data_IF_200518830552
#
_entry.id   IF_200518830552
#
_cell.length_a   1.000
_cell.length_b   1.000
_cell.length_c   1.000
_cell.angle_alpha   90.00
_cell.angle_beta   90.00
_cell.angle_gamma   90.00
#
_symmetry.space_group_name_H-M   'P 1'
#
loop_
_entity.id
_entity.type
_entity.pdbx_description
1 polymer ?
#
# COMPACT_ATOMS: atom_id res chain seq x y z
N UNK A 1 6.26 32.67 2.08
CA UNK A 1 5.98 31.50 2.12
C UNK A 1 5.11 31.07 0.95
N UNK A 2 5.45 29.99 0.82
CA UNK A 2 4.27 29.13 -0.42
C UNK A 2 4.07 28.38 -0.54
N UNK A 3 2.86 28.30 0.40
CA UNK A 3 1.26 27.34 0.78
C UNK A 3 0.53 26.55 -0.83
N UNK A 4 1.10 25.45 -0.77
CA UNK A 4 0.47 24.44 -2.05
C UNK A 4 -0.36 23.46 -1.15
N UNK A 5 -1.91 23.29 -1.76
CA UNK A 5 -2.28 21.44 -1.17
C UNK A 5 -1.29 20.91 -2.13
N UNK A 6 -1.60 19.42 -1.01
CA UNK A 6 -0.84 18.08 -1.19
C UNK A 6 -1.69 17.09 -1.16
N UNK A 7 -1.94 16.20 -1.75
CA UNK A 7 -2.55 15.03 -1.25
C UNK A 7 -1.24 14.07 -0.50
N UNK A 8 -1.41 13.47 0.39
CA UNK A 8 -0.63 12.51 1.06
C UNK A 8 -1.65 11.13 1.48
N UNK A 9 -0.81 10.19 1.90
CA UNK A 9 -1.44 9.36 2.13
C UNK A 9 -0.53 8.41 3.46
N UNK A 10 -1.60 7.79 4.65
CA UNK A 10 -1.05 7.51 5.69
C UNK A 10 -1.11 5.98 5.01
N UNK A 11 -0.63 5.37 5.84
CA UNK A 11 0.03 3.80 5.57
C UNK A 11 -0.32 2.74 7.43
N UNK A 12 -1.09 2.55 7.51
CA UNK A 12 -0.91 1.38 8.44
C UNK A 12 -0.91 -0.06 7.90
N UNK A 13 0.52 -0.67 8.84
CA UNK A 13 1.25 -2.06 8.08
C UNK A 13 0.32 -2.91 8.88
N UNK A 14 -0.67 -3.99 8.73
CA UNK A 14 -1.58 -4.72 9.33
C UNK A 14 -0.84 -6.01 9.00
N UNK A 15 -0.55 -7.11 10.25
CA UNK A 15 -0.49 -8.74 10.01
C UNK A 15 -1.31 -9.16 8.91
N UNK A 16 -0.86 -10.36 7.60
CA UNK A 16 -1.88 -11.15 6.91
C UNK A 16 -2.11 -12.23 7.51
N UNK A 17 -3.52 -12.32 7.35
CA UNK A 17 -3.98 -13.89 8.12
C UNK A 17 -3.14 -15.25 7.57
N UNK A 18 -2.65 -14.78 6.27
CA UNK A 18 -1.66 -15.75 5.71
C UNK A 18 -0.22 -15.85 6.12
N UNK A 19 0.19 -14.85 6.92
CA UNK A 19 1.70 -14.79 7.02
C UNK A 19 2.08 -13.25 6.08
N UNK A 20 2.93 -12.10 6.59
CA UNK A 20 3.32 -11.10 6.13
C UNK A 20 2.29 -10.11 6.34
N UNK A 21 2.59 -9.12 5.59
CA UNK A 21 1.90 -6.85 5.91
C UNK A 21 1.44 -6.84 5.15
N UNK A 22 -0.10 -6.69 5.20
CA UNK A 22 -0.62 -5.91 3.94
C UNK A 22 -1.04 -3.89 4.56
N UNK A 23 -1.11 -3.52 3.41
CA UNK A 23 -0.73 -1.73 3.93
C UNK A 23 -2.51 -1.86 3.70
N UNK A 24 -2.89 -0.62 4.74
CA UNK A 24 -4.05 -0.12 4.90
C UNK A 24 -4.07 1.46 4.26
N UNK A 25 -4.50 1.90 3.95
CA UNK A 25 -4.69 3.60 3.22
C UNK A 25 -5.28 4.65 3.53
N UNK A 26 -4.93 5.66 3.72
CA UNK A 26 -5.54 6.71 4.60
C UNK A 26 -5.20 7.96 3.45
N UNK A 27 -6.17 8.26 3.02
CA UNK A 27 -5.94 9.76 1.89
C UNK A 27 -6.54 10.75 2.06
N UNK A 28 -5.14 12.22 2.63
CA UNK A 28 -5.72 13.09 3.28
C UNK A 28 -5.26 14.23 1.76
N UNK A 29 -5.63 15.12 2.09
CA UNK A 29 -5.37 16.66 1.60
C UNK A 29 -5.36 17.31 2.67
N UNK A 30 -3.59 17.93 2.77
CA UNK A 30 -2.76 18.87 3.15
C UNK A 30 -2.03 20.10 3.04
N UNK A 31 -2.16 21.09 3.55
CA UNK A 31 -1.31 21.91 3.01
C UNK A 31 -0.11 21.73 3.39
N UNK A 32 1.23 21.55 3.10
CA UNK A 32 2.31 21.64 2.77
C UNK A 32 2.67 22.87 2.60
N UNK A 33 3.74 22.94 4.24
CA UNK A 33 4.77 24.20 4.66
C UNK A 33 5.96 23.27 4.78
N UNK A 34 6.76 24.30 3.85
CA UNK A 34 8.24 23.90 4.02
C UNK A 34 8.95 25.02 5.00
N UNK A 35 9.79 24.92 6.07
CA UNK A 35 10.48 25.87 7.17
C UNK A 35 11.93 25.32 7.16
N UNK A 36 13.03 26.60 6.64
CA UNK A 36 14.15 26.20 7.88
C UNK A 36 14.14 26.82 8.97
N UNK A 37 13.60 27.25 9.49
CA UNK A 37 13.81 28.39 11.28
C UNK A 37 13.98 27.34 11.98
N UNK A 38 14.98 27.73 12.93
CA UNK A 38 15.33 26.24 14.23
C UNK A 38 14.12 26.78 15.20
N UNK A 39 13.13 28.04 15.36
CA UNK A 39 12.57 28.04 16.00
C UNK A 39 10.99 28.23 14.48
N UNK A 40 10.33 27.50 15.05
CA UNK A 40 8.76 27.98 14.35
C UNK A 40 7.51 27.73 15.28
N UNK A 41 7.20 29.22 14.57
CA UNK A 41 5.91 29.77 15.35
C UNK A 41 4.59 29.00 14.32
N UNK A 42 3.55 28.12 15.09
CA UNK A 42 2.48 27.19 14.71
C UNK A 42 1.29 28.38 14.13
N UNK A 43 0.99 29.50 14.94
CA UNK A 43 0.20 30.55 14.95
C UNK A 43 0.56 31.04 13.35
N UNK A 44 2.11 31.48 13.00
CA UNK A 44 2.11 32.09 11.72
C UNK A 44 1.66 31.05 9.90
N UNK A 45 1.98 29.82 10.35
CA UNK A 45 1.71 28.33 9.47
C UNK A 45 0.27 28.06 9.44
N UNK A 46 -0.08 27.91 10.87
CA UNK A 46 -1.79 27.11 10.32
C UNK A 46 -2.71 28.49 10.76
N UNK A 47 -2.76 28.97 9.23
CA UNK A 47 -3.89 30.10 9.56
C UNK A 47 -5.26 29.09 9.98
N UNK A 48 -6.33 29.18 10.81
CA UNK A 48 -7.56 28.66 11.46
C UNK A 48 -8.45 28.15 10.08
N UNK A 49 -7.85 28.06 9.18
CA UNK A 49 -8.61 26.69 8.43
C UNK A 49 -8.64 25.78 8.68
N UNK A 50 -9.93 24.68 8.57
CA UNK A 50 -10.16 23.60 8.87
C UNK A 50 -8.60 22.56 8.25
N UNK A 51 -8.05 22.58 7.28
CA UNK A 51 -7.36 22.06 6.81
C UNK A 51 -6.10 21.38 7.33
N UNK A 52 -5.62 19.81 6.98
CA UNK A 52 -4.02 19.53 8.01
C UNK A 52 -3.32 20.21 7.71
N UNK A 53 -2.24 20.58 8.40
CA UNK A 53 -0.78 20.85 7.52
C UNK A 53 0.32 20.09 7.89
N UNK A 54 0.88 19.84 6.84
CA UNK A 54 2.37 19.06 6.71
C UNK A 54 3.16 19.76 6.62
N UNK A 55 3.93 20.35 7.72
CA UNK A 55 5.21 20.98 8.05
C UNK A 55 6.40 19.67 7.23
N UNK A 56 7.09 20.47 6.78
CA UNK A 56 8.77 19.86 6.38
C UNK A 56 9.39 20.68 7.16
N UNK A 57 10.61 19.95 7.94
CA UNK A 57 11.77 21.36 8.56
C UNK A 57 13.06 20.70 7.42
N UNK A 58 13.23 21.83 7.17
CA UNK A 58 14.40 21.65 6.11
C UNK A 58 15.58 22.69 6.61
N UNK A 59 16.06 22.68 8.41
CA UNK A 59 17.19 23.39 8.94
C UNK A 59 17.86 21.87 9.35
N UNK A 60 19.46 22.39 9.05
CA UNK A 60 20.15 21.28 9.43
C UNK A 60 20.38 21.07 11.21
N UNK A 61 19.58 21.78 12.09
CA UNK A 61 19.83 20.91 13.06
C UNK A 61 18.98 19.85 13.81
N UNK A 62 20.11 19.44 14.88
CA UNK A 62 19.39 17.72 15.45
C UNK A 62 17.68 18.22 15.97
N UNK A 63 17.46 19.32 16.61
CA UNK A 63 15.99 19.79 17.39
C UNK A 63 15.65 21.10 16.51
N UNK A 64 14.51 21.34 16.39
CA UNK A 64 13.87 22.31 16.02
C UNK A 64 12.86 22.64 16.99
N UNK A 65 12.55 24.07 17.87
CA UNK A 65 11.79 24.14 18.24
C UNK A 65 10.01 24.06 17.80
N UNK A 66 9.35 23.72 17.88
CA UNK A 66 7.54 24.28 17.61
C UNK A 66 7.00 24.73 18.75
N UNK A 67 6.59 26.36 18.04
CA UNK A 67 5.71 27.04 19.65
C UNK A 67 3.99 26.85 19.32
N UNK A 68 3.69 26.25 19.76
CA UNK A 68 1.99 25.93 19.49
C UNK A 68 1.31 27.08 20.40
N UNK A 69 1.97 28.04 21.18
CA UNK A 69 0.86 29.10 21.68
C UNK A 69 -0.21 29.61 21.23
N UNK A 70 -0.87 29.22 22.11
CA UNK A 70 -1.90 30.68 20.78
C UNK A 70 -2.79 29.89 20.13
N UNK A 71 -2.78 28.74 19.58
CA UNK A 71 -3.16 27.86 18.35
C UNK A 71 -4.37 26.77 18.69
N UNK A 72 -5.31 26.87 17.77
CA UNK A 72 -6.31 25.37 18.40
C UNK A 72 -6.01 24.39 18.54
N UNK A 73 -6.68 23.51 19.37
CA UNK A 73 -5.74 22.00 19.69
C UNK A 73 -5.74 20.91 18.37
N UNK A 74 -4.55 20.93 18.38
CA UNK A 74 -4.22 19.71 17.15
C UNK A 74 -3.25 18.13 18.23
N UNK A 75 -3.85 16.85 17.30
CA UNK A 75 -2.78 15.97 17.23
C UNK A 75 -1.98 16.29 16.29
N UNK A 76 -0.37 16.17 17.07
CA UNK A 76 0.52 16.20 16.45
C UNK A 76 1.04 14.73 15.93
N UNK A 77 1.64 14.21 14.82
CA UNK A 77 2.22 13.23 14.34
C UNK A 77 3.52 13.47 14.19
N UNK A 78 4.56 13.04 13.94
CA UNK A 78 5.89 12.73 13.82
C UNK A 78 6.41 12.16 13.07
N UNK A 79 7.46 11.96 11.91
CA UNK A 79 8.07 11.14 11.05
C UNK A 79 9.13 11.77 10.44
N UNK A 80 10.13 10.48 10.91
CA UNK A 80 11.46 10.71 10.48
C UNK A 80 11.92 11.08 8.96
N UNK A 81 13.06 11.15 8.29
CA UNK A 81 13.41 11.47 6.91
C UNK A 81 13.15 10.39 5.65
N UNK A 82 13.15 9.20 6.45
CA UNK A 82 11.94 8.49 5.55
C UNK A 82 10.69 7.97 5.61
N UNK A 83 9.90 8.62 6.07
CA UNK A 83 8.39 9.08 6.34
C UNK A 83 7.96 7.71 7.12
N UNK A 84 8.96 7.39 8.18
CA UNK A 84 8.51 6.72 8.94
C UNK A 84 7.84 7.01 10.35
N UNK A 85 6.35 6.44 10.65
CA UNK A 85 6.16 7.30 11.71
C UNK A 85 6.86 6.86 13.33
N UNK A 86 7.19 8.12 13.77
CA UNK A 86 7.55 8.20 15.45
C UNK A 86 6.98 8.17 16.27
N UNK A 87 5.96 8.95 16.11
CA UNK A 87 5.04 9.07 17.67
C UNK A 87 4.25 10.08 17.16
N UNK A 88 2.90 10.19 18.03
CA UNK A 88 2.21 11.37 18.36
C UNK A 88 2.08 12.07 19.72
N UNK A 89 1.48 13.36 19.51
CA UNK A 89 1.42 14.11 20.76
C UNK A 89 -0.01 14.77 20.38
N UNK A 90 -0.10 15.48 21.62
CA UNK A 90 -1.51 16.74 21.37
C UNK A 90 -0.93 17.79 22.18
N UNK A 91 -1.78 18.85 21.52
CA UNK A 91 -1.31 20.13 21.87
C UNK A 91 -3.26 20.17 21.66
N UNK A 92 -3.79 20.46 23.58
CA UNK A 92 -4.98 20.46 23.60
C UNK A 92 -5.40 21.84 23.94
N UNK A 93 -4.42 22.95 24.22
CA UNK A 93 -4.53 24.28 24.77
C UNK A 93 -5.49 25.00 25.30
N UNK A 94 -6.22 24.40 26.63
CA UNK A 94 -7.47 25.07 27.51
C UNK A 94 -7.08 26.21 27.88
N UNK A 95 -5.54 26.69 28.35
CA UNK A 95 -5.83 27.70 28.81
C UNK A 95 -4.50 28.63 28.87
N UNK A 96 -4.27 29.90 29.31
CA UNK A 96 -3.42 31.03 28.62
C UNK A 96 -1.85 31.08 28.41
N UNK A 97 -1.59 29.59 28.48
CA UNK A 97 0.11 28.93 29.00
C UNK A 97 1.01 29.19 27.77
N UNK A 98 2.11 29.34 27.61
CA UNK A 98 3.11 28.89 26.21
C UNK A 98 3.41 27.32 26.75
N UNK A 99 3.08 26.94 24.90
CA UNK A 99 3.20 25.70 25.02
C UNK A 99 4.04 25.65 23.88
N UNK A 100 5.21 24.94 23.87
CA UNK A 100 6.48 24.48 23.24
C UNK A 100 7.11 22.98 23.08
N UNK A 101 7.06 22.49 22.34
CA UNK A 101 7.62 21.03 21.55
C UNK A 101 8.99 21.54 20.79
N UNK A 102 9.85 20.42 21.39
CA UNK A 102 11.00 20.53 20.64
C UNK A 102 11.43 18.89 20.31
N UNK A 103 11.11 18.81 18.96
CA UNK A 103 11.67 17.77 17.81
C UNK A 103 12.28 17.36 17.41
N UNK A 104 13.03 16.39 16.85
CA UNK A 104 14.12 16.04 16.07
C UNK A 104 13.64 15.29 14.68
N UNK A 105 11.99 15.38 14.65
CA UNK A 105 11.39 14.89 13.58
C UNK A 105 11.44 15.71 12.24
N UNK A 106 11.57 15.29 11.20
CA UNK A 106 11.58 16.49 9.66
C UNK A 106 10.53 16.93 9.18
N UNK A 107 9.28 15.45 9.67
CA UNK A 107 7.97 15.71 8.88
C UNK A 107 7.23 16.10 10.18
N UNK A 108 6.22 16.62 10.41
CA UNK A 108 5.27 17.04 10.97
C UNK A 108 3.64 16.99 10.69
N UNK A 109 2.66 16.19 11.21
CA UNK A 109 1.48 16.56 10.90
C UNK A 109 0.66 16.95 11.63
N UNK A 110 0.27 18.12 11.48
CA UNK A 110 -1.26 18.65 12.01
C UNK A 110 -2.17 18.10 12.06
N UNK A 111 -3.23 17.62 12.99
CA UNK A 111 -4.23 17.32 13.20
C UNK A 111 -5.10 18.16 13.74
N UNK A 112 -5.95 18.95 13.35
CA UNK A 112 -6.82 19.85 14.33
C UNK A 112 -7.83 18.88 14.45
N UNK A 113 -8.47 18.74 16.28
CA UNK A 113 -9.11 17.94 17.10
C UNK A 113 -10.70 17.72 16.85
N UNK A 114 -11.48 18.79 15.93
CA UNK A 114 -12.58 18.94 15.61
C UNK A 114 -12.33 18.85 14.13
N UNK A 115 -11.70 18.31 13.46
CA UNK A 115 -12.14 18.09 12.15
C UNK A 115 -12.65 16.64 11.75
N UNK A 116 -13.34 16.52 10.55
CA UNK A 116 -13.76 15.19 10.37
C UNK A 116 -12.78 13.94 9.97
N UNK A 117 -12.02 14.18 9.70
CA UNK A 117 -10.53 13.79 9.48
C UNK A 117 -9.51 13.03 10.51
N UNK A 118 -9.72 14.14 11.63
CA UNK A 118 -9.75 13.92 13.18
C UNK A 118 -10.56 12.44 13.71
N UNK A 119 -11.55 12.59 13.23
CA UNK A 119 -12.59 10.95 13.59
C UNK A 119 -11.89 9.73 12.77
N UNK A 120 -12.05 10.34 11.61
CA UNK A 120 -11.54 9.34 10.64
C UNK A 120 -10.13 8.78 10.91
N UNK A 121 -9.33 9.17 11.52
CA UNK A 121 -7.98 8.25 12.33
C UNK A 121 -7.75 7.91 13.23
N UNK A 122 -8.84 8.34 14.31
CA UNK A 122 -8.89 8.10 16.17
C UNK A 122 -8.11 6.57 15.86
N UNK A 123 -8.70 6.04 14.93
CA UNK A 123 -8.36 4.26 15.12
C UNK A 123 -7.16 3.73 14.29
N UNK A 124 -6.39 4.83 14.13
CA UNK A 124 -5.35 4.37 12.43
C UNK A 124 -4.32 4.01 13.16
N UNK A 125 -3.78 2.99 13.17
CA UNK A 125 -2.04 3.35 13.47
C UNK A 125 -1.22 3.04 12.42
N UNK A 126 -0.94 4.25 11.98
CA UNK A 126 -0.16 5.10 11.57
C UNK A 126 1.53 4.29 11.52
N UNK A 127 2.16 3.66 10.55
CA UNK A 127 3.61 3.06 10.41
C UNK A 127 3.81 3.86 9.23
N UNK A 128 3.97 4.79 8.69
CA UNK A 128 4.00 5.60 7.39
C UNK A 128 3.53 6.65 6.96
N UNK A 129 4.21 7.48 6.36
CA UNK A 129 3.80 8.65 5.28
C UNK A 129 4.16 8.32 4.16
N UNK A 130 3.10 9.22 3.15
CA UNK A 130 3.39 8.79 1.85
C UNK A 130 2.93 10.35 0.91
N UNK A 131 3.68 10.65 0.40
CA UNK A 131 3.00 12.28 -0.38
C UNK A 131 3.75 12.12 -1.41
N UNK A 132 2.21 12.68 -2.34
CA UNK A 132 1.87 12.26 -3.99
C UNK A 132 2.62 12.41 -5.05
N UNK A 133 3.57 13.56 -4.97
CA UNK A 133 4.10 13.83 -6.04
C UNK A 133 5.56 13.72 -5.79
N UNK A 134 6.35 12.84 -4.84
CA UNK A 134 7.54 12.85 -4.62
C UNK A 134 8.26 11.48 -5.21
N UNK A 135 7.85 10.09 -5.26
CA UNK A 135 7.87 8.99 -5.53
C UNK A 135 7.44 8.22 -6.68
N UNK A 136 6.07 8.44 -7.59
CA UNK A 136 5.19 7.76 -8.09
C UNK A 136 4.44 6.86 -7.15
N UNK A 137 3.83 7.15 -6.00
CA UNK A 137 3.13 6.82 -5.35
C UNK A 137 2.42 5.29 -5.73
N UNK A 138 2.92 4.36 -4.72
CA UNK A 138 2.24 2.50 -5.47
C UNK A 138 0.94 2.77 -4.59
N UNK A 139 -0.47 2.47 -4.90
CA UNK A 139 -1.81 2.27 -3.90
C UNK A 139 -1.77 0.91 -4.26
N UNK A 140 -1.79 0.42 -2.92
CA UNK A 140 -1.89 -1.27 -2.70
C UNK A 140 -2.84 -1.40 -1.68
N UNK A 141 -3.92 -2.07 -2.13
CA UNK A 141 -5.03 -2.71 -0.96
C UNK A 141 -5.71 -4.04 -1.13
N UNK A 142 -4.60 -4.78 -1.32
CA UNK A 142 -4.35 -6.29 -1.45
C UNK A 142 -4.79 -6.97 -0.93
N UNK A 143 -6.54 -7.26 -1.35
CA UNK A 143 -7.29 -8.16 -0.47
C UNK A 143 -7.01 -9.55 0.03
N UNK A 144 -7.51 -10.27 0.96
CA UNK A 144 -7.30 -11.63 1.43
C UNK A 144 -6.78 -12.65 -0.17
N UNK A 145 -6.13 -13.26 0.64
CA UNK A 145 -5.35 -14.28 -1.07
C UNK A 145 -4.68 -13.50 -2.10
N UNK A 146 -4.73 -11.87 -2.72
CA UNK A 146 -4.09 -11.25 -3.34
C UNK A 146 -2.78 -11.15 -3.11
N UNK A 147 -1.72 -10.45 -3.87
CA UNK A 147 -0.40 -10.31 -4.09
C UNK A 147 0.72 -11.54 -3.44
N UNK A 148 -0.06 -12.96 -3.05
CA UNK A 148 0.50 -14.22 -2.60
C UNK A 148 0.91 -14.63 -3.32
N UNK A 149 2.15 -15.31 -3.29
CA UNK A 149 2.35 -16.41 -4.50
C UNK A 149 1.51 -17.95 -4.35
N UNK A 150 1.69 -18.77 -5.21
CA UNK A 150 1.21 -18.60 -6.39
C UNK A 150 0.01 -17.97 -6.84
N UNK A 151 0.28 -17.81 -7.92
CA UNK A 151 -1.04 -16.50 -8.53
C UNK A 151 -0.93 -16.53 -9.68
N UNK A 152 -2.69 -16.46 -10.92
CA UNK A 152 -1.93 -16.21 -12.14
C UNK A 152 -2.76 -14.86 -12.44
N UNK A 153 -2.11 -14.22 -13.49
CA UNK A 153 -2.56 -13.00 -14.03
C UNK A 153 -2.64 -12.56 -15.30
N UNK A 154 -4.01 -11.72 -15.63
CA UNK A 154 -4.31 -11.88 -16.91
C UNK A 154 -4.29 -10.27 -17.44
N UNK A 155 -4.09 -10.23 -18.83
CA UNK A 155 -3.69 -9.12 -19.30
C UNK A 155 -4.79 -8.69 -19.94
N UNK A 156 -5.76 -7.81 -19.29
CA UNK A 156 -7.05 -7.25 -19.91
C UNK A 156 -6.32 -6.11 -21.67
N UNK A 157 -7.13 -6.77 -22.53
CA UNK A 157 -6.21 -6.42 -23.79
C UNK A 157 -7.14 -4.91 -23.90
N UNK A 158 -6.07 -4.09 -24.44
CA UNK A 158 -6.26 -2.40 -24.64
C UNK A 158 -7.07 -1.83 -24.10
N UNK A 159 -6.38 -2.05 -22.42
CA UNK A 159 -6.38 -1.53 -21.01
C UNK A 159 -5.04 -1.44 -20.12
N UNK A 160 -4.25 -0.53 -19.93
CA UNK A 160 -3.58 -0.61 -18.26
C UNK A 160 -3.81 -1.15 -17.44
N UNK A 161 -4.93 -2.49 -17.60
CA UNK A 161 -5.42 -3.78 -16.06
C UNK A 161 -4.83 -4.62 -16.71
N UNK A 162 -4.56 -5.05 -15.27
CA UNK A 162 -4.30 -6.49 -15.10
C UNK A 162 -5.35 -7.56 -14.12
N UNK A 163 -6.12 -8.64 -14.09
CA UNK A 163 -6.26 -9.03 -13.05
C UNK A 163 -5.70 -10.48 -12.20
N UNK A 164 -6.07 -10.23 -11.33
CA UNK A 164 -5.18 -10.99 -10.52
C UNK A 164 -6.11 -12.36 -10.03
N UNK A 165 -5.64 -13.64 -9.84
CA UNK A 165 -6.79 -14.65 -9.83
C UNK A 165 -5.62 -15.09 -8.60
N UNK A 166 -5.91 -15.57 -7.54
CA UNK A 166 -5.80 -16.19 -6.28
C UNK A 166 -4.94 -17.68 -6.61
N UNK A 167 -4.21 -18.65 -6.31
CA UNK A 167 -4.20 -20.07 -6.42
C UNK A 167 -4.06 -20.63 -4.55
N UNK A 168 -5.07 -21.13 -4.76
CA UNK A 168 -5.14 -21.98 -2.95
C UNK A 168 -4.64 -23.31 -2.96
N UNK A 169 -3.82 -23.79 -2.51
CA UNK A 169 -3.30 -25.29 -2.28
C UNK A 169 -3.93 -25.61 -1.26
N UNK A 170 -4.98 -26.92 -1.07
CA UNK A 170 -5.42 -27.27 0.28
C UNK A 170 -6.18 -26.59 1.03
N UNK A 171 -6.60 -25.69 0.44
CA UNK A 171 -7.72 -24.71 1.73
C UNK A 171 -8.50 -25.68 2.44
N UNK A 172 -8.92 -25.56 3.46
CA UNK A 172 -10.11 -26.27 4.62
C UNK A 172 -11.48 -25.23 4.67
N UNK A 173 -11.24 -24.14 3.84
CA UNK A 173 -12.50 -23.46 3.30
C UNK A 173 -13.07 -22.71 2.51
N UNK A 174 -14.16 -23.47 2.40
CA UNK A 174 -15.00 -23.09 0.49
C UNK A 174 -15.63 -21.72 0.03
N UNK A 175 -14.75 -20.25 0.73
CA UNK A 175 -15.12 -19.29 0.44
C UNK A 175 -13.64 -18.52 -0.23
N UNK A 176 -12.53 -18.86 -0.49
CA UNK A 176 -11.80 -17.98 -1.10
C UNK A 176 -11.74 -17.58 -2.58
N UNK A 177 -11.57 -16.71 -3.01
CA UNK A 177 -11.85 -16.04 -4.63
C UNK A 177 -10.21 -16.77 -4.81
N UNK A 178 -10.77 -17.57 -6.36
CA UNK A 178 -9.44 -17.84 -7.41
C UNK A 178 -9.84 -18.84 -7.37
N UNK A 179 -8.37 -19.94 -7.91
CA UNK A 179 -8.37 -21.15 -8.04
C UNK A 179 -7.79 -22.13 -7.08
N UNK A 180 -8.85 -22.92 -6.60
CA UNK A 180 -8.45 -24.16 -5.79
C UNK A 180 -7.92 -25.04 -5.91
N UNK A 181 -6.80 -25.63 -5.46
CA UNK A 181 -6.21 -26.78 -6.30
C UNK A 181 -5.99 -27.85 -4.98
N UNK A 182 -6.49 -29.11 -4.58
CA UNK A 182 -6.66 -30.10 -4.18
C UNK A 182 -5.55 -30.99 -4.54
N UNK A 183 -4.31 -31.38 -3.42
CA UNK A 183 -3.96 -32.30 -3.99
C UNK A 183 -3.56 -33.33 -2.66
N UNK A 184 -3.97 -34.57 -2.72
CA UNK A 184 -4.01 -35.77 -2.09
C UNK A 184 -2.46 -36.39 -1.71
N UNK A 185 -2.31 -35.13 -0.15
CA UNK A 185 -0.91 -35.66 0.33
C UNK A 185 -0.88 -37.55 0.53
N UNK A 186 -0.78 -38.47 -0.58
CA UNK A 186 -0.51 -39.81 -0.03
C UNK A 186 1.31 -39.82 0.02
N UNK A 187 1.95 -39.20 -0.40
CA UNK A 187 2.96 -39.02 -0.21
C UNK A 187 4.38 -37.52 -0.36
N UNK A 188 5.02 -37.34 0.59
CA UNK A 188 6.19 -36.19 0.29
C UNK A 188 6.28 -35.74 -1.06
N UNK A 189 5.65 -34.94 -1.36
CA UNK A 189 5.46 -33.98 -2.64
C UNK A 189 6.43 -33.04 -2.73
N UNK A 190 7.44 -33.17 -3.96
CA UNK A 190 8.83 -32.05 -3.73
C UNK A 190 8.21 -30.70 -4.50
N UNK A 191 8.95 -29.75 -4.30
CA UNK A 191 8.52 -28.29 -4.69
C UNK A 191 8.63 -28.28 -6.41
N UNK A 192 8.92 -29.36 -7.16
CA UNK A 192 9.01 -29.35 -8.55
C UNK A 192 8.01 -29.85 -8.84
N UNK A 193 7.65 -31.09 -8.53
CA UNK A 193 6.68 -31.71 -8.64
C UNK A 193 4.71 -31.08 -8.80
N UNK A 194 4.82 -30.27 -7.14
CA UNK A 194 4.02 -29.13 -7.10
C UNK A 194 4.21 -28.26 -8.21
N UNK A 195 4.79 -27.75 -8.45
CA UNK A 195 4.72 -26.39 -9.34
C UNK A 195 4.31 -27.28 -11.08
N UNK A 196 4.87 -28.58 -11.07
CA UNK A 196 4.06 -29.21 -12.38
C UNK A 196 2.99 -29.39 -11.92
N UNK A 197 2.44 -30.12 -10.78
CA UNK A 197 0.79 -29.75 -10.63
C UNK A 197 0.05 -28.62 -10.86
N UNK A 198 0.65 -27.46 -10.48
CA UNK A 198 0.12 -26.59 -10.70
C UNK A 198 -0.06 -25.67 -12.08
N UNK A 199 1.04 -25.96 -13.13
CA UNK A 199 1.55 -25.77 -14.43
C UNK A 199 0.07 -26.25 -15.16
N UNK A 200 0.02 -27.63 -14.96
CA UNK A 200 -0.83 -28.63 -15.95
C UNK A 200 -2.18 -27.82 -15.14
N UNK A 201 -2.49 -27.69 -14.03
CA UNK A 201 -3.92 -26.99 -13.91
C UNK A 201 -4.42 -25.95 -14.44
N UNK A 202 -3.19 -24.75 -14.05
CA UNK A 202 -3.26 -23.75 -15.02
C UNK A 202 -3.28 -23.83 -16.42
N UNK A 203 -2.46 -24.75 -17.55
CA UNK A 203 -2.94 -25.26 -18.68
C UNK A 203 -4.29 -25.20 -18.92
N UNK A 204 -5.04 -26.31 -18.24
CA UNK A 204 -6.17 -26.91 -18.30
C UNK A 204 -7.33 -25.70 -18.54
N UNK A 205 -7.33 -24.72 -17.32
CA UNK A 205 -8.04 -24.05 -17.24
C UNK A 205 -8.26 -22.92 -18.23
N UNK A 206 -6.57 -22.64 -18.65
CA UNK A 206 -6.93 -21.07 -19.72
C UNK A 206 -7.23 -22.38 -21.28
N UNK A 207 -7.01 -22.99 -21.51
CA UNK A 207 -7.52 -23.69 -22.16
C UNK A 207 -9.09 -24.06 -23.02
N UNK A 208 -9.62 -24.55 -21.88
CA UNK A 208 -11.27 -23.88 -21.27
C UNK A 208 -11.60 -22.60 -21.93
N UNK A 209 -11.19 -21.64 -20.90
CA UNK A 209 -11.47 -20.17 -21.11
C UNK A 209 -11.06 -19.59 -22.48
N UNK A 210 -10.20 -19.90 -23.34
CA UNK A 210 -9.98 -19.63 -24.55
C UNK A 210 -10.73 -20.08 -25.58
N UNK A 211 -10.88 -21.72 -25.80
CA UNK A 211 -12.39 -21.88 -26.51
C UNK A 211 -13.58 -21.53 -26.18
N UNK A 212 -14.01 -20.99 -25.18
CA UNK A 212 -15.04 -20.73 -24.68
C UNK A 212 -15.19 -19.07 -24.94
N UNK A 213 -14.15 -18.55 -24.81
CA UNK A 213 -14.69 -17.07 -25.56
C UNK A 213 -14.07 -16.46 -26.77
N UNK A 214 -13.50 -17.55 -27.40
CA UNK A 214 -13.27 -17.15 -28.73
C UNK A 214 -11.88 -15.90 -29.08
N UNK A 215 -11.80 -16.09 -27.74
CA UNK A 215 -10.39 -14.89 -28.20
C UNK A 215 -9.35 -15.26 -27.16
N UNK A 216 -7.89 -14.95 -27.71
CA UNK A 216 -6.47 -15.04 -27.11
C UNK A 216 -6.36 -14.61 -26.01
N UNK A 217 -6.70 -15.13 -24.73
CA UNK A 217 -6.84 -14.78 -23.45
C UNK A 217 -4.83 -14.81 -22.93
N UNK A 218 -4.50 -13.63 -22.42
CA UNK A 218 -2.42 -13.79 -22.21
C UNK A 218 -2.58 -13.92 -20.69
N UNK A 219 -2.46 -15.06 -20.78
CA UNK A 219 -2.22 -15.53 -19.43
C UNK A 219 -0.79 -15.84 -18.20
N UNK A 220 -0.48 -15.57 -17.59
CA UNK A 220 0.91 -15.73 -16.97
C UNK A 220 0.64 -16.17 -15.20
N UNK A 221 0.87 -17.52 -15.28
CA UNK A 221 1.50 -18.08 -13.65
C UNK A 221 2.58 -17.40 -13.20
N UNK A 222 2.68 -16.97 -11.83
CA UNK A 222 3.50 -16.72 -11.42
C UNK A 222 3.58 -17.17 -10.03
N UNK A 223 4.84 -17.84 -9.95
CA UNK A 223 5.35 -19.17 -9.10
C UNK A 223 5.79 -17.99 -8.03
N UNK A 224 6.73 -16.93 -8.13
CA UNK A 224 7.50 -16.38 -6.86
C UNK A 224 7.74 -14.90 -7.89
N UNK A 225 8.79 -14.16 -7.04
CA UNK A 225 9.74 -12.86 -7.55
C UNK A 225 10.24 -12.93 -8.33
N UNK A 226 10.71 -14.42 -8.97
CA UNK A 226 11.61 -14.19 -10.40
C UNK A 226 11.20 -15.02 -11.57
N UNK A 227 10.03 -16.08 -11.00
CA UNK A 227 9.62 -16.96 -12.05
C UNK A 227 8.64 -17.28 -12.63
N UNK A 228 8.01 -16.93 -13.46
CA UNK A 228 6.40 -17.09 -13.99
C UNK A 228 6.33 -17.58 -15.75
N UNK A 229 5.51 -18.21 -15.25
CA UNK A 229 5.05 -19.32 -16.85
C UNK A 229 3.64 -18.80 -17.24
N UNK A 230 4.18 -18.40 -18.90
CA UNK A 230 3.43 -17.42 -19.94
C UNK A 230 2.62 -18.33 -21.10
N UNK A 231 1.49 -18.41 -20.73
CA UNK A 231 0.76 -19.42 -21.45
C UNK A 231 -0.06 -18.25 -22.95
N UNK A 232 0.48 -19.13 -24.11
CA UNK A 232 -0.37 -18.49 -25.46
C UNK A 232 -1.03 -19.88 -25.86
N UNK A 233 -2.01 -19.45 -27.09
CA UNK A 233 -2.80 -20.26 -27.57
C UNK A 233 -2.34 -21.52 -28.43
N UNK A 234 -2.72 -22.89 -28.01
CA UNK A 234 -2.08 -24.00 -28.34
C UNK A 234 -0.15 -24.26 -28.40
N UNK A 235 0.15 -23.22 -27.63
CA UNK A 235 1.44 -23.54 -27.43
C UNK A 235 1.86 -24.31 -25.93
N UNK A 236 3.03 -24.98 -25.97
CA UNK A 236 3.49 -25.07 -24.11
C UNK A 236 4.03 -23.66 -23.74
N UNK A 237 4.00 -23.61 -22.30
CA UNK A 237 4.10 -22.76 -21.56
C UNK A 237 5.38 -21.53 -21.48
N UNK A 238 5.61 -21.07 -21.36
CA UNK A 238 7.15 -20.36 -21.66
C UNK A 238 7.80 -19.60 -20.46
N UNK A 239 8.77 -19.84 -20.19
CA UNK A 239 9.53 -19.56 -18.40
C UNK A 239 10.02 -18.05 -19.39
N UNK A 240 9.84 -17.12 -17.80
CA UNK A 240 10.22 -15.85 -17.71
C UNK A 240 10.53 -15.44 -16.63
N UNK A 241 11.76 -14.70 -16.29
CA UNK A 241 12.18 -14.29 -14.96
C UNK A 241 10.91 -12.34 -14.66
N UNK A 242 10.90 -12.34 -15.58
CA UNK A 242 10.12 -10.91 -15.81
C UNK A 242 8.19 -11.59 -15.54
N UNK A 243 7.89 -10.58 -14.29
CA UNK A 243 6.58 -10.50 -14.13
C UNK A 243 6.05 -9.28 -14.37
N UNK A 244 4.60 -9.43 -15.01
CA UNK A 244 3.87 -8.41 -15.04
C UNK A 244 3.46 -7.25 -14.23
N UNK A 245 4.05 -5.79 -14.26
CA UNK A 245 4.17 -4.89 -13.54
C UNK A 245 3.45 -3.85 -13.63
N UNK A 246 2.99 -2.51 -12.85
CA UNK A 246 2.28 -1.76 -13.42
C UNK A 246 0.93 -1.03 -13.50
N UNK A 247 0.36 -0.52 -14.61
CA UNK A 247 -1.40 -0.25 -14.55
C UNK A 247 -1.82 -0.37 -13.48
N UNK A 248 -3.43 -0.92 -13.80
CA UNK A 248 -3.96 -1.31 -12.66
C UNK A 248 -4.17 -2.38 -12.16
N UNK A 249 -4.06 -3.39 -11.10
CA UNK A 249 -4.17 -4.45 -10.70
C UNK A 249 -5.84 -4.84 -10.33
N UNK A 250 -6.67 -5.30 -10.45
CA UNK A 250 -7.69 -5.89 -10.70
C UNK A 250 -8.15 -7.28 -9.67
N UNK A 251 -8.99 -7.57 -9.17
CA UNK A 251 -9.49 -8.46 -8.16
C UNK A 251 -10.27 -9.70 -8.73
N UNK A 252 -10.61 -10.60 -8.47
CA UNK A 252 -11.43 -11.49 -9.62
C UNK A 252 -13.12 -10.67 -9.70
N UNK A 253 -13.52 -9.78 -9.38
CA UNK A 253 -14.81 -8.76 -9.25
C UNK A 253 -14.68 -7.77 -9.79
N UNK A 254 -13.51 -7.48 -10.92
CA UNK A 254 -12.80 -6.18 -11.55
C UNK A 254 -12.78 -4.97 -10.49
N UNK A 255 -12.92 -5.03 -9.32
CA UNK A 255 -12.24 -4.57 -8.54
C UNK A 255 -10.92 -3.33 -8.19
N UNK A 256 -10.58 -2.36 -8.20
CA UNK A 256 -8.95 -2.07 -8.32
C UNK A 256 -8.03 -2.40 -6.65
N UNK A 257 -7.33 -3.34 -6.59
CA UNK A 257 -6.65 -3.68 -5.52
C UNK A 257 -5.22 -3.21 -5.64
N UNK A 258 -4.45 -3.10 -6.74
CA UNK A 258 -3.54 -2.21 -6.79
C UNK A 258 -3.13 -1.13 -7.99
N UNK A 259 -2.30 -0.39 -8.24
CA UNK A 259 -2.30 0.91 -8.91
C UNK A 259 -0.31 1.23 -9.31
N UNK A 260 -0.28 1.25 -10.32
CA UNK A 260 2.06 1.28 -10.45
C UNK A 260 2.78 0.14 -9.59
N UNK A 261 2.44 -0.74 -9.24
CA UNK A 261 3.17 -1.30 -8.74
C UNK A 261 3.15 -2.90 -9.05
N UNK A 262 4.76 -3.55 -8.32
CA UNK A 262 4.65 -4.76 -8.33
C UNK A 262 3.19 -5.33 -7.98
N UNK A 263 2.49 -6.52 -8.72
CA UNK A 263 1.43 -7.21 -8.35
C UNK A 263 1.45 -8.01 -7.12
N UNK A 264 2.39 -8.45 -6.24
CA UNK A 264 2.80 -8.93 -5.13
C UNK A 264 3.19 -8.31 -3.75
N UNK A 265 2.65 -9.09 -2.91
CA UNK A 265 3.05 -8.59 -1.37
C UNK A 265 4.49 -9.12 -1.54
N UNK A 266 5.74 -8.06 -0.76
CA UNK A 266 7.11 -8.15 -0.69
C UNK A 266 6.96 -9.12 0.82
N UNK A 267 7.72 -10.18 0.77
CA UNK A 267 8.13 -10.77 1.77
C UNK A 267 9.49 -10.04 2.20
N UNK A 268 9.59 -9.52 3.53
CA UNK A 268 10.32 -9.05 4.00
C UNK A 268 10.90 -10.46 4.46
N UNK A 269 12.10 -10.93 3.91
CA UNK A 269 13.37 -12.17 4.59
C UNK A 269 14.01 -11.33 5.44
N UNK A 270 13.44 -11.65 6.82
CA UNK A 270 14.10 -11.47 8.15
C UNK A 270 15.96 -11.95 7.93
#
# INVERSE_FOLDING_TARGET
>A
MFMKTSAISLIEKKPHRDGGTFDHLKSLEVYLVKNEARTILLQDLILQKELLVLLQIENQQLTTLLDCTGVTPYEIWYFDEKFQFTGKAYSLHEGCGTFQIQTQAKWVLFVHLHTKEFKDLQDFNCSELDIADKYNIIKRNFPYGYGVFPYVIINQEKSPCFSQIPIHINVNSNSLPGISITIKLEDEISADELEQIIIEHVALVHQKESESQNREVKVALVINTNKAYYFERDTKPSVSSLIPSGGALLDVNGQIIAKNTNHYLYYDEQ
#
